data_IF_279435923677
#
_entry.id   IF_279435923677
#
_cell.length_a   1.000
_cell.length_b   1.000
_cell.length_c   1.000
_cell.angle_alpha   90.00
_cell.angle_beta   90.00
_cell.angle_gamma   90.00
#
_symmetry.space_group_name_H-M   'P 1'
#
loop_
_entity.id
_entity.type
_entity.pdbx_description
1 polymer ?
#
# COMPACT_ATOMS: atom_id res chain seq x y z
N UNK A 1 2.36 -54.14 22.72
CA UNK A 1 3.24 -53.83 24.06
C UNK A 1 4.32 -52.74 23.98
N UNK A 2 4.37 -52.36 24.87
CA UNK A 2 5.70 -51.16 25.43
C UNK A 2 6.42 -50.96 24.35
N UNK A 3 6.96 -49.27 24.32
CA UNK A 3 8.05 -48.73 23.65
C UNK A 3 8.10 -47.17 22.99
N UNK A 4 7.75 -46.12 23.88
CA UNK A 4 7.61 -44.82 23.41
C UNK A 4 7.20 -43.86 24.04
N UNK A 5 7.21 -43.88 25.56
CA UNK A 5 7.13 -42.88 26.11
C UNK A 5 7.86 -42.76 27.68
N UNK A 6 9.67 -43.06 27.10
CA UNK A 6 10.68 -42.84 27.96
C UNK A 6 11.78 -42.13 27.69
N UNK A 7 12.05 -42.16 26.41
CA UNK A 7 13.25 -40.93 25.86
C UNK A 7 14.19 -40.06 26.81
N UNK A 8 12.94 -39.09 25.95
CA UNK A 8 13.07 -37.47 26.51
C UNK A 8 12.30 -36.88 27.90
N UNK A 9 11.33 -37.92 28.37
CA UNK A 9 10.84 -37.64 29.45
C UNK A 9 11.79 -38.11 30.42
N UNK A 10 12.59 -38.85 30.06
CA UNK A 10 13.25 -39.62 30.74
C UNK A 10 14.80 -38.97 31.02
N UNK A 11 14.83 -38.38 30.03
CA UNK A 11 16.07 -37.97 29.79
C UNK A 11 16.16 -36.45 30.18
N UNK A 12 15.36 -36.07 30.01
CA UNK A 12 14.88 -34.55 30.71
C UNK A 12 15.21 -34.53 31.91
N UNK A 13 14.66 -35.40 33.06
CA UNK A 13 14.57 -35.89 34.38
C UNK A 13 15.55 -36.10 34.87
N UNK A 14 16.68 -36.59 34.00
CA UNK A 14 17.75 -37.23 34.43
C UNK A 14 19.16 -35.71 34.26
N UNK A 15 19.09 -35.19 33.61
CA UNK A 15 19.64 -33.71 32.99
C UNK A 15 19.20 -32.33 33.48
N UNK A 16 18.09 -32.60 34.30
CA UNK A 16 17.38 -31.58 35.10
C UNK A 16 17.24 -30.12 33.94
N UNK A 17 16.54 -30.63 32.74
CA UNK A 17 16.48 -29.86 31.98
C UNK A 17 14.86 -29.88 31.77
N UNK A 18 14.42 -28.32 31.20
CA UNK A 18 12.51 -27.74 31.21
C UNK A 18 12.33 -28.09 29.67
N UNK A 19 11.19 -29.42 30.12
CA UNK A 19 10.52 -29.63 28.83
C UNK A 19 9.34 -28.63 29.19
N UNK A 20 9.70 -28.19 27.71
CA UNK A 20 8.16 -26.98 27.14
C UNK A 20 6.99 -27.88 26.16
N UNK A 21 5.91 -27.77 26.56
CA UNK A 21 4.86 -28.42 25.36
C UNK A 21 4.82 -27.41 24.33
N UNK A 22 4.53 -27.13 23.68
CA UNK A 22 4.07 -25.48 22.23
C UNK A 22 2.58 -26.30 21.93
N UNK A 23 1.64 -25.64 21.91
CA UNK A 23 0.71 -26.01 21.24
C UNK A 23 1.38 -26.03 19.67
N UNK A 24 0.00 -26.19 19.07
CA UNK A 24 0.24 -26.33 17.86
C UNK A 24 0.19 -25.14 16.82
N UNK A 25 1.07 -24.88 16.11
CA UNK A 25 1.88 -23.70 15.53
C UNK A 25 1.93 -23.33 13.95
N UNK A 26 1.48 -23.23 13.52
CA UNK A 26 2.07 -23.14 11.38
C UNK A 26 3.69 -22.71 11.29
N UNK A 27 4.17 -22.90 10.01
CA UNK A 27 5.12 -22.08 9.50
C UNK A 27 5.46 -20.62 10.33
N UNK A 28 4.50 -20.12 10.35
CA UNK A 28 4.53 -18.61 10.38
C UNK A 28 4.60 -18.30 12.10
N UNK A 29 5.16 -19.59 12.96
CA UNK A 29 4.63 -18.92 14.74
C UNK A 29 3.15 -18.86 15.33
N UNK A 30 2.38 -18.97 14.45
CA UNK A 30 0.53 -19.08 15.12
C UNK A 30 0.22 -20.03 14.92
N UNK A 31 -0.67 -19.93 16.26
CA UNK A 31 -1.72 -21.09 16.50
C UNK A 31 -2.67 -21.23 15.50
N UNK A 32 -3.32 -22.06 15.60
CA UNK A 32 -5.02 -21.97 15.30
C UNK A 32 -5.80 -21.02 15.22
N UNK A 33 -5.89 -20.04 15.55
CA UNK A 33 -6.11 -18.88 15.93
C UNK A 33 -5.73 -17.19 14.79
N UNK A 34 -4.82 -17.74 14.33
CA UNK A 34 -4.09 -17.15 13.30
C UNK A 34 -3.40 -16.13 14.55
N UNK A 35 -3.47 -15.71 15.60
CA UNK A 35 -2.28 -15.62 16.62
C UNK A 35 -0.99 -15.98 16.82
N UNK A 36 0.06 -15.09 17.34
CA UNK A 36 1.43 -15.26 17.23
C UNK A 36 1.52 -16.84 18.29
N UNK A 37 2.29 -17.83 18.60
CA UNK A 37 2.22 -18.45 20.14
C UNK A 37 3.07 -17.83 20.77
N UNK A 38 3.15 -17.21 21.96
CA UNK A 38 4.09 -16.77 23.00
C UNK A 38 5.17 -17.81 23.31
N UNK A 39 5.02 -18.55 23.67
CA UNK A 39 5.88 -19.67 24.57
C UNK A 39 7.07 -20.43 23.09
N UNK A 40 7.01 -20.12 22.19
CA UNK A 40 7.94 -20.16 20.98
C UNK A 40 9.35 -19.76 21.26
N UNK A 41 10.09 -20.44 20.75
CA UNK A 41 11.89 -20.78 21.43
C UNK A 41 12.10 -19.40 19.94
N UNK A 42 12.58 -18.74 20.64
CA UNK A 42 13.11 -17.14 19.56
C UNK A 42 14.31 -17.25 18.69
N UNK A 43 14.30 -19.05 17.65
CA UNK A 43 15.33 -19.51 16.78
C UNK A 43 14.31 -19.58 15.60
N UNK A 44 14.92 -18.78 14.34
CA UNK A 44 14.36 -19.21 12.88
C UNK A 44 14.76 -20.36 12.54
N UNK A 45 15.39 -21.12 12.72
CA UNK A 45 15.91 -22.54 12.87
C UNK A 45 14.83 -23.68 13.61
N UNK A 46 14.08 -23.09 14.76
CA UNK A 46 13.52 -23.94 15.64
C UNK A 46 12.00 -24.56 14.83
N UNK A 47 11.32 -23.48 13.86
CA UNK A 47 10.39 -23.76 13.15
C UNK A 47 10.49 -24.81 12.21
N UNK A 48 11.52 -24.23 11.57
CA UNK A 48 12.06 -25.16 10.39
C UNK A 48 12.68 -26.48 10.96
N UNK A 49 13.42 -26.95 11.76
CA UNK A 49 13.44 -28.10 12.27
C UNK A 49 12.18 -28.65 12.53
N UNK A 50 10.99 -28.41 13.52
CA UNK A 50 10.11 -28.48 13.80
C UNK A 50 9.28 -29.10 12.58
N UNK A 51 9.16 -28.29 11.35
CA UNK A 51 8.40 -28.65 10.03
C UNK A 51 8.94 -29.86 9.08
N UNK A 52 10.35 -30.40 9.29
CA UNK A 52 10.66 -31.15 8.50
C UNK A 52 11.29 -32.01 9.27
N UNK A 53 10.58 -32.20 10.48
CA UNK A 53 11.10 -33.70 11.34
C UNK A 53 9.60 -34.56 11.27
N UNK A 54 10.30 -35.53 11.08
CA UNK A 54 8.39 -36.52 11.04
C UNK A 54 7.91 -36.79 12.31
N UNK A 55 6.65 -37.53 12.07
CA UNK A 55 5.46 -37.54 13.16
C UNK A 55 6.16 -38.83 14.18
N UNK A 56 5.70 -38.61 15.56
CA UNK A 56 6.68 -39.30 16.18
C UNK A 56 8.37 -39.41 16.20
N UNK A 57 9.04 -38.61 15.87
CA UNK A 57 9.98 -39.07 15.51
C UNK A 57 10.98 -37.61 16.18
N UNK A 58 12.58 -37.50 16.73
CA UNK A 58 13.31 -36.56 17.32
C UNK A 58 14.10 -36.02 17.07
N UNK A 59 14.13 -34.86 16.56
CA UNK A 59 14.46 -33.88 15.77
C UNK A 59 16.10 -34.30 15.93
N UNK A 60 17.08 -34.20 14.95
CA UNK A 60 18.65 -34.09 15.47
C UNK A 60 18.90 -33.07 16.22
N UNK A 61 19.27 -33.36 17.24
CA UNK A 61 20.41 -31.95 18.44
C UNK A 61 21.05 -30.69 17.55
N UNK A 62 20.20 -29.90 17.45
CA UNK A 62 20.40 -28.61 16.79
C UNK A 62 21.14 -27.16 18.14
N UNK A 63 22.16 -26.85 17.64
CA UNK A 63 22.72 -25.47 18.11
C UNK A 63 21.72 -24.37 17.56
N UNK A 64 21.40 -23.58 18.56
CA UNK A 64 20.89 -21.91 18.67
C UNK A 64 22.04 -21.17 18.47
N UNK A 65 21.46 -19.66 18.03
CA UNK A 65 22.22 -18.73 18.19
C UNK A 65 22.57 -18.21 20.35
N UNK A 66 24.00 -17.78 20.44
CA UNK A 66 23.83 -17.88 21.98
C UNK A 66 24.21 -19.47 22.87
N UNK A 67 25.22 -20.37 22.15
CA UNK A 67 25.41 -21.51 22.71
C UNK A 67 24.16 -22.74 23.55
N UNK A 68 23.26 -21.60 22.82
CA UNK A 68 22.11 -22.79 23.38
C UNK A 68 22.00 -24.60 22.17
N UNK A 69 21.18 -25.63 22.80
CA UNK A 69 20.82 -26.83 22.27
C UNK A 69 19.50 -26.78 22.00
N UNK A 70 18.56 -27.20 21.69
CA UNK A 70 17.70 -27.74 21.60
C UNK A 70 17.36 -29.76 20.67
N UNK A 71 16.21 -30.29 21.41
CA UNK A 71 15.82 -31.50 21.03
C UNK A 71 14.11 -31.24 21.02
N UNK A 72 13.65 -31.67 19.72
CA UNK A 72 12.05 -31.14 19.62
C UNK A 72 11.85 -32.74 19.07
N UNK A 73 10.31 -33.49 19.41
CA UNK A 73 9.78 -34.20 19.27
C UNK A 73 8.02 -33.89 18.92
N UNK A 74 7.89 -34.42 17.42
CA UNK A 74 6.88 -33.88 16.47
C UNK A 74 5.66 -34.92 16.99
N UNK A 75 4.36 -34.34 17.91
CA UNK A 75 3.76 -35.30 18.41
C UNK A 75 2.50 -35.74 18.00
N UNK A 76 1.87 -34.15 16.97
CA UNK A 76 0.64 -34.88 16.41
C UNK A 76 0.97 -33.68 15.10
N UNK A 77 0.58 -34.04 13.88
CA UNK A 77 0.84 -33.03 12.82
C UNK A 77 -0.69 -33.29 12.20
N UNK A 78 -1.13 -31.76 12.44
CA UNK A 78 -2.55 -31.00 11.98
C UNK A 78 -2.72 -31.37 10.23
N UNK A 79 -3.31 -31.67 9.49
CA UNK A 79 -3.31 -32.07 8.20
C UNK A 79 -4.08 -30.47 7.68
N UNK A 80 -3.66 -30.01 6.19
CA UNK A 80 -3.91 -28.87 5.80
C UNK A 80 -5.58 -29.06 5.24
N UNK A 81 -6.47 -28.66 6.39
CA UNK A 81 -7.84 -28.80 6.33
C UNK A 81 -8.23 -27.51 5.58
N UNK A 82 -9.31 -27.41 4.88
CA UNK A 82 -9.81 -25.64 4.25
C UNK A 82 -10.89 -25.67 5.73
N UNK A 83 -10.27 -24.07 5.85
CA UNK A 83 -11.45 -24.03 6.93
C UNK A 83 -12.80 -23.58 6.50
N UNK A 84 -13.89 -24.46 7.51
CA UNK A 84 -15.19 -24.56 7.56
C UNK A 84 -15.87 -23.43 7.07
N UNK A 85 -16.80 -23.53 5.63
CA UNK A 85 -17.44 -22.39 5.48
C UNK A 85 -18.33 -21.62 6.53
N UNK A 86 -18.30 -22.34 7.48
CA UNK A 86 -19.12 -22.18 8.95
C UNK A 86 -18.51 -20.63 9.63
N UNK A 87 -17.05 -21.03 9.78
CA UNK A 87 -16.06 -20.36 10.41
C UNK A 87 -15.96 -18.95 9.08
N UNK A 88 -15.60 -19.02 8.32
CA UNK A 88 -15.32 -18.03 7.41
C UNK A 88 -17.06 -17.07 6.69
N UNK A 89 -17.99 -17.72 6.96
CA UNK A 89 -19.28 -17.04 5.60
C UNK A 89 -19.33 -15.65 6.72
N UNK A 90 -18.94 -15.22 7.94
CA UNK A 90 -18.95 -13.83 8.67
C UNK A 90 -18.08 -13.05 8.14
N UNK A 91 -16.75 -13.78 7.79
CA UNK A 91 -15.85 -13.04 6.95
C UNK A 91 -16.09 -12.53 5.41
N UNK A 92 -16.64 -13.82 4.54
CA UNK A 92 -17.05 -13.49 3.56
C UNK A 92 -18.30 -12.16 3.49
N UNK A 93 -19.26 -12.68 4.24
CA UNK A 93 -20.44 -12.05 4.08
C UNK A 93 -20.15 -10.37 4.37
N UNK A 94 -18.65 -10.16 5.55
CA UNK A 94 -18.50 -8.84 5.58
C UNK A 94 -17.66 -8.31 4.49
N UNK A 95 -16.96 -8.76 3.90
CA UNK A 95 -15.83 -8.69 2.85
C UNK A 95 -17.12 -8.35 1.68
N UNK A 96 -17.99 -9.47 1.14
CA UNK A 96 -19.00 -8.77 0.01
C UNK A 96 -19.92 -7.70 0.27
N UNK A 97 -20.54 -7.79 1.54
CA UNK A 97 -21.28 -6.72 1.88
C UNK A 97 -20.25 -4.79 1.75
N UNK A 98 -19.07 -4.98 2.16
CA UNK A 98 -18.30 -4.06 2.29
C UNK A 98 -17.64 -3.99 0.54
N UNK A 99 -17.73 -4.63 -0.57
CA UNK A 99 -17.49 -4.61 -2.22
C UNK A 99 -19.16 -4.17 -2.19
N UNK A 100 -20.33 -4.52 -2.41
CA UNK A 100 -21.48 -4.08 -2.35
C UNK A 100 -21.85 -2.71 -2.27
N UNK A 101 -21.25 -2.23 -0.92
CA UNK A 101 -21.22 -0.96 -0.49
C UNK A 101 -20.35 0.05 -1.67
N UNK A 102 -18.82 -0.21 -1.77
CA UNK A 102 -18.65 0.32 -2.76
C UNK A 102 -19.12 0.58 -3.98
N UNK A 103 -19.58 -0.50 -4.72
CA UNK A 103 -19.75 -0.54 -5.58
C UNK A 103 -21.28 0.58 -6.04
N UNK A 104 -22.11 -0.05 -5.07
CA UNK A 104 -23.50 1.53 -4.84
C UNK A 104 -23.12 2.97 -5.11
N UNK A 105 -22.10 2.74 -3.76
CA UNK A 105 -21.59 4.26 -3.90
C UNK A 105 -21.21 4.90 -5.16
N UNK A 106 -19.97 3.73 -6.25
CA UNK A 106 -19.58 4.29 -7.53
C UNK A 106 -20.58 4.51 -8.11
N UNK A 107 -21.93 3.80 -8.23
CA UNK A 107 -22.90 4.07 -9.36
C UNK A 107 -23.72 5.17 -8.77
N UNK A 108 -23.66 5.22 -7.64
CA UNK A 108 -24.59 6.68 -7.25
C UNK A 108 -23.99 7.84 -7.07
N UNK A 109 -22.44 8.19 -6.98
CA UNK A 109 -21.50 9.09 -7.56
C UNK A 109 -21.08 9.30 -9.15
N UNK A 110 -21.64 8.09 -9.70
CA UNK A 110 -21.13 8.38 -11.54
C UNK A 110 -23.01 9.10 -11.83
N UNK A 111 -23.93 8.62 -11.37
CA UNK A 111 -25.42 9.41 -11.64
C UNK A 111 -25.13 10.87 -11.21
N UNK A 112 -24.20 11.24 -10.02
CA UNK A 112 -24.65 12.48 -9.82
C UNK A 112 -23.66 13.42 -10.74
N UNK A 113 -22.44 12.71 -10.77
CA UNK A 113 -21.31 13.38 -11.91
C UNK A 113 -22.23 13.41 -13.12
N UNK A 114 -23.05 13.11 -13.83
CA UNK A 114 -23.79 13.33 -14.96
C UNK A 114 -24.71 13.90 -14.94
N UNK A 115 -25.40 14.36 -13.56
CA UNK A 115 -26.10 15.14 -13.04
C UNK A 115 -25.44 16.53 -12.99
N UNK A 116 -24.34 16.51 -12.62
CA UNK A 116 -23.95 18.27 -12.51
C UNK A 116 -23.02 18.40 -13.70
N UNK A 117 -22.68 17.21 -15.08
CA UNK A 117 -22.57 17.22 -16.07
C UNK A 117 -23.57 17.87 -16.77
N UNK A 118 -24.79 17.77 -17.06
CA UNK A 118 -25.92 18.78 -17.00
C UNK A 118 -26.54 19.80 -16.65
N UNK A 119 -25.38 19.87 -16.01
CA UNK A 119 -25.85 21.62 -15.63
C UNK A 119 -26.58 21.81 -14.39
N UNK A 120 -27.06 21.38 -13.42
CA UNK A 120 -28.10 21.13 -12.19
C UNK A 120 -26.85 21.23 -11.10
N UNK A 121 -27.29 22.22 -10.46
CA UNK A 121 -26.79 23.06 -9.29
C UNK A 121 -26.23 21.96 -8.50
N UNK A 122 -24.79 22.50 -7.75
CA UNK A 122 -24.12 21.41 -6.83
C UNK A 122 -25.22 21.32 -5.63
N UNK A 123 -25.99 22.14 -5.15
CA UNK A 123 -26.31 22.58 -4.09
C UNK A 123 -27.88 21.52 -4.22
N UNK A 124 -28.24 21.10 -5.17
CA UNK A 124 -29.28 20.00 -5.52
C UNK A 124 -29.41 19.39 -5.65
N UNK A 125 -28.01 19.18 -6.42
CA UNK A 125 -27.56 17.10 -6.58
C UNK A 125 -27.00 16.69 -5.29
N UNK A 126 -26.30 17.58 -4.51
CA UNK A 126 -25.81 17.20 -2.84
C UNK A 126 -27.01 16.85 -2.13
N UNK A 127 -27.96 17.74 -2.39
CA UNK A 127 -29.07 17.56 -1.52
C UNK A 127 -30.10 16.48 -1.26
N UNK A 128 -30.16 16.02 -2.87
CA UNK A 128 -30.54 14.80 -2.91
C UNK A 128 -29.71 13.54 -3.20
N UNK A 129 -28.51 13.52 -2.58
CA UNK A 129 -27.97 12.45 -2.19
C UNK A 129 -27.95 13.39 -0.16
N UNK A 130 -28.06 13.48 0.13
CA UNK A 130 -28.02 14.14 1.87
C UNK A 130 -26.43 14.82 1.95
N UNK A 131 -25.88 14.93 1.00
CA UNK A 131 -24.51 15.29 0.65
C UNK A 131 -24.73 17.22 1.05
N UNK A 132 -23.51 17.77 1.98
CA UNK A 132 -23.30 19.08 1.70
C UNK A 132 -22.34 19.21 0.64
N UNK A 133 -22.00 20.49 0.08
CA UNK A 133 -20.89 20.99 -0.77
C UNK A 133 -20.25 21.50 -0.16
N UNK A 134 -19.23 21.52 -0.62
CA UNK A 134 -17.79 22.44 0.18
C UNK A 134 -17.26 22.80 -1.20
N UNK A 135 -16.40 24.30 -1.06
CA UNK A 135 -15.88 24.89 -1.86
C UNK A 135 -14.49 24.92 -1.49
N UNK A 136 -13.63 24.35 -2.37
CA UNK A 136 -12.07 24.35 -2.30
C UNK A 136 -11.49 25.67 -2.04
N UNK A 137 -10.48 25.64 -1.16
CA UNK A 137 -9.49 27.06 -1.27
C UNK A 137 -8.75 27.09 -2.83
N UNK A 138 -8.43 28.24 -3.29
CA UNK A 138 -7.89 28.74 -4.52
C UNK A 138 -6.26 27.47 -4.67
N UNK A 139 -6.06 26.98 -5.68
CA UNK A 139 -4.97 26.15 -5.68
C UNK A 139 -4.71 26.15 -7.05
N UNK A 140 -3.33 25.70 -7.49
CA UNK A 140 -2.44 26.00 -8.64
C UNK A 140 -2.21 24.62 -9.58
N UNK A 141 -1.76 24.31 -10.35
CA UNK A 141 -1.64 23.13 -10.90
C UNK A 141 -0.53 22.16 -10.62
N UNK A 142 0.36 22.96 -9.61
CA UNK A 142 1.86 22.56 -9.21
C UNK A 142 1.26 22.07 -7.11
N UNK A 143 0.57 22.89 -6.81
CA UNK A 143 0.28 23.32 -5.51
C UNK A 143 -1.66 22.90 -5.60
N UNK A 144 -1.16 21.36 -4.61
CA UNK A 144 -3.13 21.10 -4.18
C UNK A 144 -2.90 20.99 -2.89
N UNK A 145 -1.71 21.32 -2.00
CA UNK A 145 -1.59 21.23 -0.58
C UNK A 145 -2.59 22.21 -0.27
N UNK A 146 -3.41 21.53 1.00
CA UNK A 146 -4.28 22.43 1.71
C UNK A 146 -5.64 22.31 1.16
N UNK A 147 -5.60 21.40 0.13
CA UNK A 147 -7.15 20.81 -0.97
C UNK A 147 -7.23 19.51 -0.28
N UNK A 148 -8.72 19.39 -0.64
CA UNK A 148 -9.06 17.89 -0.15
C UNK A 148 -9.31 17.13 -1.39
N UNK A 149 -8.27 17.50 -2.35
CA UNK A 149 -8.68 16.93 -3.84
C UNK A 149 -7.96 16.09 -4.12
N UNK A 150 -7.75 14.97 -4.77
CA UNK A 150 -7.09 14.16 -5.09
C UNK A 150 -6.03 14.59 -6.36
N UNK A 151 -4.95 14.61 -6.63
CA UNK A 151 -4.11 15.50 -7.97
C UNK A 151 -4.39 15.01 -9.01
N UNK A 152 -5.16 13.64 -9.37
CA UNK A 152 -6.17 13.45 -10.44
C UNK A 152 -6.93 14.21 -10.72
N UNK A 153 -7.78 14.43 -9.79
CA UNK A 153 -8.90 15.12 -9.77
C UNK A 153 -8.84 16.75 -10.53
N UNK A 154 -8.00 17.42 -9.55
CA UNK A 154 -7.07 18.78 -9.40
C UNK A 154 -6.38 18.80 -11.47
N UNK A 155 -5.73 17.48 -11.74
CA UNK A 155 -5.37 17.54 -13.11
C UNK A 155 -6.42 17.88 -14.45
N UNK A 156 -7.73 16.79 -13.54
CA UNK A 156 -8.84 16.84 -15.08
C UNK A 156 -9.69 18.10 -14.66
N UNK A 157 -9.65 19.00 -13.50
CA UNK A 157 -10.56 20.36 -13.69
C UNK A 157 -9.36 21.44 -14.33
N UNK A 158 -8.47 21.19 -14.25
CA UNK A 158 -7.10 22.08 -14.81
C UNK A 158 -7.66 21.86 -16.38
N UNK A 159 -7.67 21.12 -16.95
CA UNK A 159 -7.59 20.37 -18.26
C UNK A 159 -9.13 21.24 -18.65
N UNK A 160 -10.17 21.11 -17.97
CA UNK A 160 -11.45 21.49 -18.11
C UNK A 160 -11.24 22.99 -18.23
N UNK A 161 -12.76 23.31 -18.93
CA UNK A 161 -13.47 24.61 -18.57
C UNK A 161 -14.55 24.89 -17.51
N UNK A 162 -15.01 26.21 -17.24
CA UNK A 162 -15.68 26.34 -16.48
C UNK A 162 -16.71 25.55 -16.42
N UNK A 163 -17.28 24.93 -14.95
CA UNK A 163 -18.49 24.17 -15.11
C UNK A 163 -18.10 22.47 -15.60
N UNK A 164 -16.53 22.22 -15.77
CA UNK A 164 -15.87 20.84 -16.16
C UNK A 164 -16.16 20.04 -14.36
N UNK A 165 -16.43 19.31 -14.81
CA UNK A 165 -17.44 17.85 -13.92
C UNK A 165 -15.66 16.97 -13.82
N UNK A 166 -15.19 16.43 -12.80
CA UNK A 166 -14.45 15.57 -12.39
C UNK A 166 -14.53 14.36 -11.53
N UNK A 167 -14.09 13.39 -11.52
CA UNK A 167 -14.29 12.74 -10.39
C UNK A 167 -13.02 11.77 -10.22
N UNK A 168 -13.03 11.46 -8.79
CA UNK A 168 -11.61 10.76 -8.07
C UNK A 168 -12.21 9.75 -6.49
N UNK A 169 -11.25 9.02 -6.85
CA UNK A 169 -11.18 7.90 -5.41
C UNK A 169 -10.49 8.45 -4.63
N UNK A 170 -11.39 8.65 -3.16
CA UNK A 170 -10.83 9.24 -2.04
C UNK A 170 -11.08 8.12 -0.76
N UNK A 171 -10.13 8.00 0.57
CA UNK A 171 -10.19 7.05 1.14
C UNK A 171 -12.11 6.72 1.75
N UNK A 172 -12.49 7.65 2.01
CA UNK A 172 -13.91 7.59 2.47
C UNK A 172 -15.24 7.55 1.41
N UNK A 173 -14.31 7.45 -0.17
CA UNK A 173 -15.55 7.16 -1.35
C UNK A 173 -14.86 7.53 -2.48
N UNK A 174 -16.10 8.10 -3.22
CA UNK A 174 -15.60 9.03 -4.42
C UNK A 174 -16.34 10.40 -4.72
N UNK A 175 -15.40 10.71 -4.77
CA UNK A 175 -15.43 12.50 -4.72
C UNK A 175 -15.87 13.00 -5.91
N UNK A 176 -16.68 13.75 -6.09
CA UNK A 176 -16.81 14.86 -7.58
C UNK A 176 -17.23 16.30 -7.19
N UNK A 177 -16.47 16.80 -8.20
CA UNK A 177 -15.91 18.16 -8.34
C UNK A 177 -16.30 18.64 -9.45
N UNK A 178 -16.97 20.07 -9.30
CA UNK A 178 -16.97 21.00 -10.62
C UNK A 178 -16.01 21.96 -10.43
N UNK A 179 -15.56 22.36 -11.54
CA UNK A 179 -14.74 23.45 -11.73
C UNK A 179 -15.70 24.57 -11.43
N UNK A 180 -15.54 25.77 -10.87
CA UNK A 180 -16.69 26.23 -10.49
C UNK A 180 -15.95 28.31 -10.92
N UNK A 181 -14.76 28.46 -11.08
CA UNK A 181 -14.27 29.78 -11.22
C UNK A 181 -12.52 29.59 -11.65
N UNK A 182 -12.12 29.96 -12.55
CA UNK A 182 -10.88 30.52 -13.09
C UNK A 182 -10.16 31.30 -12.57
N UNK A 183 -8.89 31.33 -11.84
CA UNK A 183 -8.49 32.72 -11.56
C UNK A 183 -7.34 32.90 -12.82
N UNK A 184 -7.22 33.85 -13.33
CA UNK A 184 -5.96 33.77 -14.67
C UNK A 184 -5.13 34.80 -13.46
N UNK A 185 -3.95 33.86 -14.11
CA UNK A 185 -2.77 35.09 -13.44
C UNK A 185 -2.83 36.58 -13.86
N UNK A 186 -2.50 37.59 -12.84
CA UNK A 186 -2.48 38.81 -12.96
C UNK A 186 -1.26 38.64 -12.54
N UNK A 187 0.17 39.52 -13.40
CA UNK A 187 1.54 39.97 -13.53
C UNK A 187 1.47 41.27 -11.99
N UNK A 188 0.41 41.93 -11.90
CA UNK A 188 0.48 43.34 -11.20
C UNK A 188 -0.36 43.06 -9.75
N UNK A 189 -1.29 42.14 -9.38
CA UNK A 189 -1.53 42.28 -8.50
C UNK A 189 -1.16 40.95 -7.28
N UNK A 190 0.12 40.53 -8.10
CA UNK A 190 0.49 39.61 -6.58
C UNK A 190 2.27 39.99 -6.92
N UNK A 191 2.91 41.16 -6.47
CA UNK A 191 4.39 40.82 -6.89
C UNK A 191 5.28 40.12 -6.75
N UNK A 192 5.10 39.22 -5.41
CA UNK A 192 5.46 38.02 -4.95
C UNK A 192 5.23 37.10 -5.56
N UNK A 193 4.34 36.30 -6.39
CA UNK A 193 4.24 35.48 -7.35
C UNK A 193 4.77 35.78 -8.63
N UNK A 194 4.64 37.10 -9.43
CA UNK A 194 5.38 37.61 -10.18
C UNK A 194 7.04 37.25 -10.35
N UNK A 195 7.52 37.68 -9.22
CA UNK A 195 8.65 37.61 -9.15
C UNK A 195 9.43 36.12 -8.90
N UNK A 196 8.57 35.02 -8.04
CA UNK A 196 8.92 33.48 -8.26
C UNK A 196 8.44 33.21 -9.25
N UNK A 197 7.35 33.25 -10.34
CA UNK A 197 7.47 33.02 -11.69
C UNK A 197 8.32 33.58 -12.73
N UNK A 198 9.06 34.51 -12.96
CA UNK A 198 10.00 35.42 -13.43
C UNK A 198 11.19 34.49 -13.11
N UNK A 199 11.42 34.47 -12.15
CA UNK A 199 12.90 33.29 -12.04
C UNK A 199 12.66 32.03 -12.34
N UNK A 200 11.68 31.21 -12.23
CA UNK A 200 11.61 29.85 -13.16
C UNK A 200 12.01 29.53 -13.79
N UNK A 201 10.96 31.12 -14.72
CA UNK A 201 10.92 31.13 -16.22
C UNK A 201 12.05 31.41 -16.36
N UNK A 202 13.18 32.53 -16.15
CA UNK A 202 14.46 32.13 -16.35
C UNK A 202 15.23 31.34 -16.06
N UNK A 203 15.11 30.97 -14.94
CA UNK A 203 16.38 29.31 -14.91
C UNK A 203 15.54 28.51 -15.63
N UNK A 204 14.63 28.54 -16.72
CA UNK A 204 14.35 27.13 -17.33
C UNK A 204 14.91 27.71 -18.51
N UNK A 205 14.96 29.05 -18.95
CA UNK A 205 15.23 29.33 -20.21
C UNK A 205 16.96 29.39 -19.98
N UNK A 206 17.31 29.94 -19.29
CA UNK A 206 18.63 29.98 -19.04
C UNK A 206 19.08 28.19 -19.10
N UNK A 207 18.50 27.53 -18.58
CA UNK A 207 19.10 26.24 -18.92
C UNK A 207 18.91 25.57 -19.98
N UNK A 208 17.53 26.03 -21.20
CA UNK A 208 17.49 25.66 -22.42
C UNK A 208 18.51 26.02 -23.37
N UNK A 209 18.93 27.64 -22.82
CA UNK A 209 19.99 28.13 -23.74
C UNK A 209 21.57 27.27 -23.66
N UNK A 210 21.90 26.82 -22.86
CA UNK A 210 22.96 26.20 -21.92
C UNK A 210 22.72 24.91 -22.63
N UNK A 211 21.83 24.30 -22.77
CA UNK A 211 21.37 22.55 -23.20
C UNK A 211 21.97 23.06 -25.05
N UNK A 212 21.07 23.80 -25.51
CA UNK A 212 21.74 24.33 -26.90
C UNK A 212 23.07 24.70 -27.03
N UNK A 213 23.23 25.51 -26.41
CA UNK A 213 24.73 25.92 -26.67
C UNK A 213 25.82 24.57 -26.90
N UNK A 214 25.54 23.71 -26.26
CA UNK A 214 26.52 22.31 -26.09
C UNK A 214 26.14 21.41 -26.45
N UNK A 215 24.90 21.61 -27.13
CA UNK A 215 24.68 20.77 -28.53
C UNK A 215 24.98 21.42 -29.56
N UNK A 216 24.57 22.28 -29.94
CA UNK A 216 25.67 23.00 -31.32
C UNK A 216 27.32 23.03 -30.99
N UNK A 217 27.80 23.01 -29.71
CA UNK A 217 29.17 22.84 -29.84
C UNK A 217 29.36 21.39 -30.50
N UNK A 218 28.49 20.55 -29.85
CA UNK A 218 29.35 19.38 -29.88
C UNK A 218 28.74 18.67 -31.35
N UNK A 219 28.12 19.39 -31.75
CA UNK A 219 27.43 19.43 -33.22
C UNK A 219 28.97 19.74 -34.22
N UNK A 220 29.07 20.89 -33.62
CA UNK A 220 30.39 22.03 -34.74
C UNK A 220 31.65 20.98 -34.36
N UNK A 221 31.76 20.31 -33.13
CA UNK A 221 33.43 19.72 -32.69
C UNK A 221 32.84 18.51 -33.12
N UNK A 222 32.29 18.34 -33.65
CA UNK A 222 31.67 16.21 -34.43
C UNK A 222 32.16 15.19 -33.25
N UNK A 223 31.65 15.98 -31.95
CA UNK A 223 31.63 14.77 -31.02
C UNK A 223 30.53 13.68 -31.29
N UNK A 224 31.00 12.63 -31.66
CA UNK A 224 30.18 11.25 -31.70
C UNK A 224 30.19 10.86 -30.31
N UNK A 225 28.98 11.22 -29.77
CA UNK A 225 28.72 10.33 -28.38
C UNK A 225 28.08 8.81 -28.94
N UNK A 226 28.70 7.91 -28.60
CA UNK A 226 28.58 6.53 -28.56
C UNK A 226 27.31 6.15 -28.03
N UNK A 227 26.42 6.18 -28.21
CA UNK A 227 25.12 5.97 -26.61
C UNK A 227 25.65 4.42 -26.30
N UNK A 228 25.84 3.41 -26.86
CA UNK A 228 25.74 2.22 -26.84
C UNK A 228 26.38 1.91 -25.30
N UNK A 229 27.31 2.70 -25.02
CA UNK A 229 28.71 2.38 -24.21
C UNK A 229 28.23 3.00 -22.54
N UNK A 230 27.31 4.00 -22.58
CA UNK A 230 26.72 4.05 -21.58
C UNK A 230 26.05 3.21 -20.53
N UNK A 231 25.74 2.68 -21.36
CA UNK A 231 24.14 1.43 -20.74
C UNK A 231 25.11 -0.35 -20.42
N UNK A 232 26.15 -0.17 -20.14
CA UNK A 232 27.44 -1.17 -19.36
C UNK A 232 28.41 -0.31 -18.35
N UNK A 233 27.88 -1.13 -16.93
CA UNK A 233 28.85 -0.99 -16.30
C UNK A 233 28.24 0.58 -15.22
N UNK A 234 27.39 0.42 -14.17
CA UNK A 234 26.72 -0.74 -13.22
C UNK A 234 25.65 0.06 -12.92
#
# INVERSE_FOLDING_TARGET
LQGGAAPQEDAAKRFNLKLSKIPTVDAQGRGPNGKPVADLPKSDQFLDVAFHTELNTESPLTEVQNNGYFLLRVDDVTPPAPKLLAEIKADILATWQAERRHEAAREKAEKLAERLKAGESPATVAQSAGLKVEISKPFTRENTEGTALPATVAADLFRGQIGAVATGSIQTGTLIARLQKVIPFDPNATPAITEAARRRVSQTVASDVADQYIAALNVSFGVKVDRPQLTREE
#
